data_IF_937617910010
#
_entry.id   IF_937617910010
#
_cell.length_a   1.000
_cell.length_b   1.000
_cell.length_c   1.000
_cell.angle_alpha   90.00
_cell.angle_beta   90.00
_cell.angle_gamma   90.00
#
_symmetry.space_group_name_H-M   'P 1'
#
loop_
_entity.id
_entity.type
_entity.pdbx_description
1 polymer ?
#
# COMPACT_ATOMS: atom_id res chain seq x y z
N UNK A 1 33.49 63.39 -14.81
CA UNK A 1 33.20 62.11 -15.10
C UNK A 1 32.14 61.06 -14.27
N UNK A 2 31.43 61.23 -15.76
CA UNK A 2 29.85 60.45 -15.33
C UNK A 2 30.03 58.60 -14.82
N UNK A 3 30.06 58.33 -13.38
CA UNK A 3 29.33 57.11 -13.12
C UNK A 3 28.31 56.55 -14.15
N UNK A 4 27.74 54.87 -14.89
CA UNK A 4 26.98 54.72 -15.38
C UNK A 4 26.18 54.05 -14.37
N UNK A 5 24.52 53.98 -14.43
CA UNK A 5 23.55 53.77 -13.66
C UNK A 5 23.11 52.42 -13.90
N UNK A 6 23.64 51.73 -15.17
CA UNK A 6 22.82 51.01 -15.20
C UNK A 6 23.33 49.31 -14.54
N UNK A 7 24.12 49.31 -13.89
CA UNK A 7 24.70 48.20 -13.02
C UNK A 7 23.91 47.63 -11.71
N UNK A 8 23.68 48.74 -11.18
CA UNK A 8 22.89 48.72 -9.86
C UNK A 8 21.20 47.69 -9.78
N UNK A 9 20.88 47.66 -10.90
CA UNK A 9 19.50 47.09 -11.48
C UNK A 9 19.41 45.69 -11.05
N UNK A 10 20.20 44.69 -11.52
CA UNK A 10 20.56 43.55 -11.64
C UNK A 10 20.56 42.50 -10.55
N UNK A 11 21.31 43.51 -9.54
CA UNK A 11 21.79 42.84 -8.24
C UNK A 11 20.51 42.44 -7.49
N UNK A 12 19.35 43.70 -7.57
CA UNK A 12 18.50 44.15 -6.89
C UNK A 12 17.23 43.27 -7.01
N UNK A 13 17.02 42.32 -8.60
CA UNK A 13 15.87 41.80 -8.82
C UNK A 13 16.44 40.29 -8.25
N UNK A 14 17.55 39.89 -8.41
CA UNK A 14 17.61 38.21 -7.98
C UNK A 14 17.57 37.79 -6.55
N UNK A 15 17.26 39.11 -5.66
CA UNK A 15 17.16 39.14 -4.07
C UNK A 15 16.07 38.85 -3.78
N UNK A 16 14.94 39.27 -4.57
CA UNK A 16 13.44 39.11 -4.24
C UNK A 16 12.84 37.69 -4.77
N UNK A 17 13.16 37.16 -5.53
CA UNK A 17 12.52 35.64 -5.93
C UNK A 17 13.42 34.80 -5.29
N UNK A 18 14.36 34.89 -4.37
CA UNK A 18 14.85 33.67 -3.78
C UNK A 18 14.65 33.77 -1.94
N UNK A 19 14.08 34.37 -1.23
CA UNK A 19 13.70 34.33 -0.11
C UNK A 19 12.25 34.32 0.51
N UNK A 20 11.84 32.73 0.13
CA UNK A 20 10.79 31.91 0.71
C UNK A 20 11.78 31.16 2.52
N UNK A 21 11.65 32.31 3.11
CA UNK A 21 12.51 32.18 4.26
C UNK A 21 12.37 30.95 5.00
N UNK A 22 12.80 30.44 5.10
CA UNK A 22 12.51 29.12 6.31
C UNK A 22 13.51 29.23 7.25
N UNK A 23 13.16 30.41 7.74
CA UNK A 23 13.41 31.00 9.04
C UNK A 23 12.29 30.83 9.87
N UNK A 24 12.53 30.06 10.93
CA UNK A 24 11.61 29.37 11.94
C UNK A 24 11.59 27.75 12.36
N UNK A 25 11.48 26.75 12.32
CA UNK A 25 11.70 25.51 12.48
C UNK A 25 12.44 24.65 13.79
N UNK A 26 12.74 26.27 14.78
CA UNK A 26 12.95 25.93 16.04
C UNK A 26 11.90 26.39 17.38
N UNK A 27 10.36 25.53 17.60
CA UNK A 27 9.92 25.56 18.66
C UNK A 27 8.27 25.34 18.43
N UNK A 28 7.81 24.94 19.63
CA UNK A 28 6.19 24.61 19.58
C UNK A 28 5.94 23.79 19.01
N UNK A 29 5.36 22.21 19.64
CA UNK A 29 5.16 21.05 18.79
C UNK A 29 4.04 20.53 18.46
N UNK A 30 2.99 21.73 18.49
CA UNK A 30 1.02 21.81 18.15
C UNK A 30 0.65 22.95 17.10
N UNK A 31 1.35 24.13 17.07
CA UNK A 31 1.06 25.20 15.96
C UNK A 31 1.67 24.79 14.81
N UNK A 32 2.52 23.95 14.60
CA UNK A 32 3.13 23.95 13.51
C UNK A 32 3.00 22.69 12.66
N UNK A 33 1.80 22.21 12.81
CA UNK A 33 1.13 20.98 12.05
C UNK A 33 0.23 21.94 11.19
N UNK A 34 -0.60 22.59 11.35
CA UNK A 34 -1.37 22.77 10.58
C UNK A 34 -0.86 24.35 10.06
N UNK A 35 -0.06 24.92 10.09
CA UNK A 35 0.74 25.92 9.39
C UNK A 35 1.45 24.75 8.30
N UNK A 36 2.30 23.61 8.73
CA UNK A 36 3.08 22.82 7.71
C UNK A 36 1.94 22.46 6.34
N UNK A 37 0.42 22.12 6.94
CA UNK A 37 -0.30 21.83 5.98
C UNK A 37 -0.67 22.77 5.23
N UNK A 38 -0.49 23.98 5.35
CA UNK A 38 -1.40 24.88 4.33
C UNK A 38 -0.13 25.33 3.89
N UNK A 39 1.00 25.23 4.00
CA UNK A 39 2.38 25.50 3.21
C UNK A 39 2.78 24.50 2.17
N UNK A 40 1.51 23.48 2.84
CA UNK A 40 1.59 22.03 1.67
C UNK A 40 0.91 22.13 0.49
N UNK A 41 -0.58 22.78 1.13
CA UNK A 41 -1.28 22.93 0.61
C UNK A 41 -1.01 24.05 -0.54
N UNK A 42 -0.38 25.34 -0.46
CA UNK A 42 0.01 26.10 -1.01
C UNK A 42 0.97 25.78 -2.18
N UNK A 43 1.81 25.04 -2.11
CA UNK A 43 3.15 24.22 -2.71
C UNK A 43 2.32 23.23 -3.72
N UNK A 44 1.15 22.39 -3.57
CA UNK A 44 0.85 21.79 -3.87
C UNK A 44 0.00 22.56 -5.38
N UNK A 45 -0.83 23.42 -5.13
CA UNK A 45 -1.52 24.41 -5.29
C UNK A 45 -0.58 25.11 -6.61
N UNK A 46 0.69 25.56 -6.36
CA UNK A 46 1.73 25.97 -7.42
C UNK A 46 2.13 24.90 -8.58
N UNK A 47 2.25 23.77 -7.68
CA UNK A 47 2.69 22.36 -8.68
C UNK A 47 1.93 22.08 -9.45
N UNK A 48 0.25 22.20 -8.94
CA UNK A 48 -0.77 21.88 -9.89
C UNK A 48 -0.65 22.75 -11.28
N UNK A 49 -0.39 24.37 -11.14
CA UNK A 49 -0.77 25.17 -11.84
C UNK A 49 0.64 24.92 -13.10
N UNK A 50 1.71 24.70 -12.44
CA UNK A 50 2.81 24.34 -13.62
C UNK A 50 2.78 22.83 -14.21
N UNK A 51 1.66 21.87 -14.33
CA UNK A 51 1.11 20.87 -14.73
C UNK A 51 1.11 19.65 -13.99
N UNK A 52 1.64 20.02 -12.68
CA UNK A 52 1.67 17.74 -12.14
C UNK A 52 0.68 16.99 -12.00
N UNK A 53 0.62 16.19 -12.16
CA UNK A 53 -0.40 14.57 -11.99
C UNK A 53 -0.90 15.29 -10.08
N UNK A 54 -2.03 15.06 -10.46
CA UNK A 54 -3.14 15.45 -9.03
C UNK A 54 -2.58 13.96 -8.56
N UNK A 55 -3.08 12.68 -8.88
CA UNK A 55 -3.06 11.76 -8.58
C UNK A 55 -1.56 11.07 -7.94
N UNK A 56 -0.64 11.20 -8.95
CA UNK A 56 0.91 11.17 -8.27
C UNK A 56 1.80 12.04 -6.97
N UNK A 57 0.94 13.02 -6.70
CA UNK A 57 0.91 14.24 -5.72
C UNK A 57 0.47 13.38 -4.65
N UNK A 58 -0.85 13.14 -4.66
CA UNK A 58 -1.76 12.57 -3.83
C UNK A 58 -0.76 11.27 -3.11
N UNK A 59 -0.73 10.32 -4.36
CA UNK A 59 -0.50 8.97 -3.87
C UNK A 59 1.28 8.90 -2.91
N UNK A 60 2.49 10.49 -3.58
CA UNK A 60 3.43 10.10 -2.63
C UNK A 60 3.03 11.19 -1.44
N UNK A 61 2.14 11.80 -1.09
CA UNK A 61 1.79 11.99 0.29
C UNK A 61 1.20 11.00 1.30
N UNK A 62 0.63 10.11 0.50
CA UNK A 62 0.64 8.86 1.56
C UNK A 62 1.73 7.86 1.97
N UNK A 63 2.57 8.05 0.97
CA UNK A 63 3.71 6.88 1.48
C UNK A 63 5.06 7.52 1.94
N UNK A 64 4.95 8.73 1.79
CA UNK A 64 6.03 9.40 2.37
C UNK A 64 5.85 10.66 3.76
N UNK A 65 7.24 10.73 4.67
CA UNK A 65 6.69 11.59 5.58
C UNK A 65 6.74 13.04 5.28
N UNK A 66 5.78 14.16 5.69
CA UNK A 66 5.18 15.11 5.45
C UNK A 66 6.66 16.07 5.10
N UNK A 67 7.51 16.50 5.58
CA UNK A 67 8.80 16.90 5.76
C UNK A 67 9.71 16.25 4.22
N UNK A 68 10.02 14.98 4.06
CA UNK A 68 10.04 14.94 2.70
C UNK A 68 9.61 14.98 1.14
N UNK A 69 7.66 15.12 1.69
CA UNK A 69 7.17 15.37 0.72
C UNK A 69 7.48 17.00 0.44
N UNK A 70 7.89 18.06 1.34
CA UNK A 70 7.65 19.15 1.45
C UNK A 70 9.09 19.73 0.22
N UNK A 71 10.36 18.51 0.77
CA UNK A 71 11.74 18.87 0.15
C UNK A 71 11.70 18.50 -1.19
N UNK A 72 10.92 17.28 -1.72
CA UNK A 72 10.82 16.92 -2.95
C UNK A 72 9.58 17.91 -3.92
N UNK A 73 8.85 18.42 -3.14
CA UNK A 73 7.95 19.58 -4.08
C UNK A 73 8.48 20.90 -4.47
N UNK A 74 9.32 21.17 -2.92
CA UNK A 74 10.00 22.30 -3.64
C UNK A 74 11.64 22.44 -5.06
N UNK A 75 11.91 21.29 -4.27
CA UNK A 75 13.28 20.77 -5.54
C UNK A 75 12.07 20.97 -6.89
N UNK A 76 11.23 20.09 -6.92
CA UNK A 76 10.35 20.27 -7.92
C UNK A 76 10.13 21.32 -8.40
N UNK A 77 9.40 22.41 -7.89
CA UNK A 77 8.87 23.68 -7.82
C UNK A 77 10.19 24.91 -8.55
N UNK A 78 11.54 24.60 -7.84
CA UNK A 78 12.89 25.10 -8.40
C UNK A 78 12.90 24.57 -9.68
N UNK A 79 12.96 23.42 -9.98
CA UNK A 79 13.39 22.74 -11.33
C UNK A 79 12.42 23.34 -12.65
N UNK A 80 10.97 23.50 -12.17
CA UNK A 80 10.42 24.11 -12.86
C UNK A 80 10.54 25.43 -13.33
N UNK A 81 10.80 26.13 -12.40
CA UNK A 81 10.81 28.07 -12.43
C UNK A 81 12.28 28.00 -12.91
N UNK A 82 13.41 27.23 -12.88
CA UNK A 82 14.47 27.64 -13.50
C UNK A 82 14.27 26.81 -15.01
N UNK A 83 13.56 26.13 -15.48
CA UNK A 83 13.32 25.54 -16.65
C UNK A 83 12.59 26.74 -17.57
N UNK A 84 11.82 27.59 -17.01
CA UNK A 84 10.33 28.57 -17.52
C UNK A 84 11.49 29.55 -17.79
N UNK A 85 12.73 30.35 -16.58
CA UNK A 85 13.53 31.44 -16.55
C UNK A 85 14.72 30.76 -18.07
N UNK A 86 15.10 29.52 -18.01
CA UNK A 86 16.30 29.08 -19.10
C UNK A 86 14.99 29.11 -20.42
N UNK A 87 14.02 29.07 -20.12
CA UNK A 87 13.27 29.35 -21.49
C UNK A 87 13.19 30.85 -22.20
N UNK A 88 12.82 31.88 -21.03
CA UNK A 88 13.06 33.01 -21.14
C UNK A 88 14.26 33.81 -21.66
N UNK A 89 15.55 32.75 -20.94
CA UNK A 89 17.01 33.73 -21.45
C UNK A 89 16.60 33.21 -23.02
N UNK A 90 16.30 32.10 -23.66
CA UNK A 90 16.60 31.47 -24.92
C UNK A 90 15.82 32.27 -25.89
N UNK A 91 15.09 32.70 -25.59
CA UNK A 91 13.60 33.48 -26.40
C UNK A 91 14.72 34.87 -27.06
N UNK A 92 15.06 35.47 -25.20
CA UNK A 92 15.82 36.90 -25.84
C UNK A 92 17.28 36.93 -25.70
N UNK A 93 17.63 35.42 -26.06
CA UNK A 93 19.01 35.25 -26.98
C UNK A 93 19.49 35.97 -28.39
N UNK A 94 20.44 36.44 -29.17
CA UNK A 94 20.34 36.78 -30.36
C UNK A 94 21.26 35.54 -31.11
N UNK A 95 20.53 35.21 -32.26
CA UNK A 95 20.80 33.71 -32.98
C UNK A 95 22.29 33.37 -33.11
N UNK A 96 22.92 34.43 -33.13
CA UNK A 96 24.69 34.43 -33.91
C UNK A 96 25.43 33.84 -32.40
N UNK A 97 24.49 33.75 -31.48
CA UNK A 97 25.42 33.37 -29.83
C UNK A 97 25.07 31.99 -29.72
N UNK A 98 25.29 31.14 -30.52
CA UNK A 98 25.49 29.44 -30.99
C UNK A 98 26.03 28.97 -29.61
N UNK A 99 26.95 29.02 -29.17
CA UNK A 99 28.26 28.43 -28.30
C UNK A 99 26.88 28.73 -26.38
N UNK A 100 26.34 30.13 -26.54
CA UNK A 100 25.50 30.02 -25.44
C UNK A 100 23.91 29.69 -25.71
N UNK A 101 23.26 29.30 -26.55
CA UNK A 101 22.53 28.90 -27.20
C UNK A 101 22.58 27.06 -26.73
N UNK A 102 23.69 26.56 -27.27
CA UNK A 102 23.63 25.32 -27.27
C UNK A 102 23.81 24.71 -25.74
N UNK A 103 24.91 25.91 -24.51
CA UNK A 103 25.00 25.45 -23.20
C UNK A 103 23.41 25.16 -22.76
N UNK A 104 22.38 26.61 -22.89
CA UNK A 104 21.32 26.84 -22.38
C UNK A 104 20.40 25.52 -22.95
N UNK A 105 20.39 24.95 -24.27
CA UNK A 105 20.00 23.66 -24.43
C UNK A 105 20.25 22.78 -23.53
N UNK A 106 21.21 22.38 -23.65
CA UNK A 106 21.72 21.17 -22.50
C UNK A 106 21.47 21.70 -20.97
N UNK A 107 21.17 22.87 -20.52
CA UNK A 107 20.87 22.88 -18.99
C UNK A 107 19.39 22.82 -19.32
N UNK A 108 18.32 23.17 -20.18
CA UNK A 108 17.05 22.69 -20.46
C UNK A 108 16.69 21.13 -20.37
N UNK A 109 17.69 20.83 -21.51
CA UNK A 109 17.64 19.08 -21.25
C UNK A 109 18.14 18.41 -19.46
N UNK A 110 18.73 18.86 -19.09
CA UNK A 110 19.28 18.63 -18.09
C UNK A 110 17.76 18.97 -17.20
N UNK A 111 17.11 19.86 -16.70
CA UNK A 111 16.38 20.02 -16.05
C UNK A 111 15.22 19.19 -16.71
N UNK A 112 14.59 18.94 -17.76
CA UNK A 112 13.97 18.51 -17.75
C UNK A 112 14.07 16.45 -17.67
N UNK A 113 15.33 16.29 -17.43
CA UNK A 113 16.07 14.89 -17.46
C UNK A 113 15.45 14.74 -15.84
N UNK A 114 15.84 16.02 -14.86
CA UNK A 114 15.66 16.06 -13.89
C UNK A 114 14.34 15.37 -13.33
N UNK A 115 13.28 16.58 -13.51
CA UNK A 115 11.99 16.32 -13.39
C UNK A 115 11.43 14.58 -13.95
N UNK A 116 12.08 14.06 -14.96
CA UNK A 116 11.21 12.85 -15.40
C UNK A 116 11.63 12.14 -14.38
N UNK A 117 13.42 12.14 -13.48
CA UNK A 117 13.58 11.44 -12.59
C UNK A 117 12.78 11.55 -11.28
N UNK A 118 12.40 12.52 -11.09
CA UNK A 118 11.78 12.88 -9.76
C UNK A 118 10.63 12.20 -10.00
N UNK A 119 9.74 12.22 -10.98
CA UNK A 119 8.17 11.58 -11.30
C UNK A 119 8.46 10.11 -11.50
N UNK A 120 9.49 9.54 -11.90
CA UNK A 120 9.74 8.05 -12.09
C UNK A 120 10.19 7.47 -10.65
N UNK A 121 10.81 8.45 -10.09
CA UNK A 121 11.37 7.65 -8.68
C UNK A 121 9.82 7.69 -7.44
N UNK A 122 8.74 8.78 -7.69
CA UNK A 122 7.32 8.69 -7.07
C UNK A 122 6.88 7.26 -7.46
N UNK A 123 6.51 7.62 -8.63
CA UNK A 123 5.78 6.65 -9.74
C UNK A 123 6.48 5.16 -9.25
N UNK A 124 7.76 4.78 -9.17
CA UNK A 124 8.13 3.32 -8.20
C UNK A 124 8.16 3.15 -7.23
N UNK A 125 7.89 4.36 -5.93
CA UNK A 125 7.18 3.96 -4.92
C UNK A 125 6.06 3.52 -4.39
N UNK A 126 5.39 4.34 -5.47
CA UNK A 126 3.54 4.06 -5.15
C UNK A 126 3.45 2.86 -5.59
N UNK A 127 4.00 2.26 -6.61
CA UNK A 127 3.97 0.96 -7.39
C UNK A 127 4.27 -0.19 -5.99
N UNK A 128 5.50 0.14 -5.87
CA UNK A 128 6.16 -0.71 -4.81
C UNK A 128 5.16 -0.66 -3.53
N UNK A 129 5.10 -0.12 -3.09
CA UNK A 129 3.96 -0.01 -1.83
C UNK A 129 2.78 -0.68 -2.13
N UNK A 130 2.09 -0.47 -3.31
CA UNK A 130 0.83 -1.33 -3.58
C UNK A 130 1.02 -2.85 -4.32
N UNK A 131 2.32 -3.35 -4.89
CA UNK A 131 2.71 -4.36 -4.66
C UNK A 131 3.24 -5.03 -3.51
N UNK A 132 3.23 -3.92 -2.21
CA UNK A 132 3.72 -5.11 -0.81
C UNK A 132 2.43 -5.18 -0.45
N UNK A 133 1.02 -4.42 -0.55
CA UNK A 133 -0.06 -4.65 0.15
C UNK A 133 -0.74 -5.93 -0.70
N UNK A 134 -0.45 -6.14 -2.16
CA UNK A 134 -1.08 -7.20 -2.62
C UNK A 134 -0.29 -8.99 -1.98
N UNK A 135 1.23 -8.35 -2.07
CA UNK A 135 1.72 -9.67 -1.41
C UNK A 135 1.68 -10.21 -0.50
N UNK A 136 1.49 -9.01 0.56
CA UNK A 136 0.54 -9.57 2.28
C UNK A 136 -0.92 -9.86 2.23
N UNK A 137 -1.75 -9.21 1.13
CA UNK A 137 -2.95 -10.20 0.94
C UNK A 137 -2.68 -11.86 0.47
N UNK A 138 -1.97 -11.49 -0.12
CA UNK A 138 -1.97 -12.72 -1.19
C UNK A 138 -1.06 -13.72 0.17
N UNK A 139 -0.36 -13.80 1.02
CA UNK A 139 0.41 -14.58 2.12
C UNK A 139 -0.32 -14.56 3.12
N UNK A 140 -1.45 -13.90 3.42
CA UNK A 140 -3.02 -14.02 4.38
C UNK A 140 -3.93 -14.93 4.20
N UNK A 141 -4.33 -14.62 2.54
CA UNK A 141 -5.08 -15.88 2.31
C UNK A 141 -4.21 -17.29 1.99
N UNK A 142 -3.14 -17.30 1.43
CA UNK A 142 -2.23 -18.52 1.79
C UNK A 142 -2.26 -19.31 3.30
N UNK A 143 -1.94 -18.45 4.39
CA UNK A 143 -1.54 -18.71 5.75
C UNK A 143 -3.26 -19.34 6.21
N UNK A 144 -4.26 -18.40 5.65
CA UNK A 144 -5.86 -19.18 5.55
C UNK A 144 -5.93 -20.43 5.16
N UNK A 145 -5.85 -20.21 3.80
CA UNK A 145 -5.68 -21.22 3.15
C UNK A 145 -4.91 -22.75 4.09
N UNK A 146 -3.84 -22.88 4.40
CA UNK A 146 -2.64 -23.84 5.19
C UNK A 146 -3.56 -24.46 6.29
N UNK A 147 -4.33 -23.14 7.25
CA UNK A 147 -5.33 -23.40 8.57
C UNK A 147 -6.11 -23.94 7.84
N UNK A 148 -7.09 -23.56 6.88
CA UNK A 148 -8.04 -24.39 6.61
C UNK A 148 -7.62 -26.05 6.27
N UNK A 149 -6.63 -26.36 5.13
CA UNK A 149 -6.42 -27.30 4.61
C UNK A 149 -5.99 -28.39 6.08
N UNK A 150 -5.33 -28.11 7.04
CA UNK A 150 -4.88 -28.22 8.46
C UNK A 150 -6.17 -28.98 9.40
N UNK A 151 -7.07 -28.14 9.19
CA UNK A 151 -8.39 -28.21 10.00
C UNK A 151 -9.16 -28.94 9.25
N UNK A 152 -9.00 -28.77 8.21
CA UNK A 152 -9.68 -30.19 7.10
C UNK A 152 -9.06 -31.20 7.52
N UNK A 153 -7.92 -31.27 7.77
CA UNK A 153 -7.29 -32.96 7.84
C UNK A 153 -7.28 -33.14 9.57
N UNK A 154 -7.68 -32.49 10.45
CA UNK A 154 -7.92 -32.37 11.51
C UNK A 154 -9.42 -33.11 11.69
N UNK A 155 -10.17 -32.37 11.47
CA UNK A 155 -11.74 -32.85 11.43
C UNK A 155 -11.77 -34.31 10.45
N UNK A 156 -11.27 -34.46 9.29
CA UNK A 156 -11.27 -36.31 8.90
C UNK A 156 -10.63 -36.89 9.71
N UNK A 157 -9.55 -36.73 10.82
CA UNK A 157 -8.95 -37.43 11.62
C UNK A 157 -9.54 -38.10 13.10
N UNK A 158 -10.51 -36.73 12.83
CA UNK A 158 -11.60 -36.94 13.89
C UNK A 158 -12.84 -37.79 14.23
N UNK A 159 -13.16 -37.76 12.60
CA UNK A 159 -13.96 -38.25 12.22
C UNK A 159 -13.98 -40.16 12.04
N UNK A 160 -12.87 -40.14 11.75
CA UNK A 160 -12.37 -41.72 11.51
C UNK A 160 -12.06 -42.28 13.24
N UNK A 161 -11.85 -41.16 14.13
CA UNK A 161 -11.58 -41.70 15.76
C UNK A 161 -12.90 -41.92 15.90
N UNK A 162 -14.17 -41.18 16.03
CA UNK A 162 -15.44 -41.49 15.97
C UNK A 162 -15.82 -42.59 15.43
N UNK A 163 -15.83 -43.29 14.29
CA UNK A 163 -16.20 -44.56 14.08
C UNK A 163 -15.37 -45.56 14.48
N UNK A 164 -13.91 -45.58 14.45
CA UNK A 164 -13.51 -46.41 15.11
C UNK A 164 -13.71 -46.43 16.77
N UNK A 165 -14.43 -45.49 17.27
CA UNK A 165 -14.54 -45.72 18.83
C UNK A 165 -16.61 -46.42 19.04
N UNK A 166 -17.25 -46.07 17.67
CA UNK A 166 -18.16 -46.76 17.78
C UNK A 166 -18.65 -47.99 16.97
N UNK A 167 -17.59 -48.60 16.61
CA UNK A 167 -17.58 -50.13 16.32
C UNK A 167 -17.63 -50.98 17.31
N UNK A 168 -17.60 -51.23 18.59
CA UNK A 168 -17.75 -51.67 19.74
C UNK A 168 -18.85 -51.47 20.57
N UNK A 169 -18.91 -49.85 20.07
CA UNK A 169 -20.65 -49.84 20.56
C UNK A 169 -21.76 -50.59 19.81
N UNK A 170 -22.01 -50.64 18.52
CA UNK A 170 -22.69 -51.34 17.48
C UNK A 170 -22.68 -53.28 17.95
N UNK A 171 -21.53 -53.42 17.89
CA UNK A 171 -21.47 -54.74 18.30
C UNK A 171 -21.88 -54.98 19.75
N UNK A 172 -22.09 -54.33 20.80
CA UNK A 172 -22.35 -54.52 22.21
C UNK A 172 -23.98 -54.25 22.17
N UNK A 173 -24.94 -53.87 21.20
CA UNK A 173 -26.19 -53.51 21.11
C UNK A 173 -26.55 -54.68 20.22
N UNK A 174 -25.94 -54.61 18.93
CA UNK A 174 -25.82 -56.04 18.20
C UNK A 174 -26.30 -57.24 19.17
N UNK A 175 -25.04 -57.72 20.07
CA UNK A 175 -24.91 -58.52 20.67
C UNK A 175 -26.33 -58.93 21.62
N UNK A 176 -26.38 -57.71 22.45
CA UNK A 176 -27.95 -57.43 23.39
C UNK A 176 -29.27 -57.61 22.49
N UNK A 177 -29.20 -57.07 21.95
CA UNK A 177 -30.41 -57.51 20.49
C UNK A 177 -30.48 -59.03 20.03
N UNK A 178 -29.60 -59.86 19.89
CA UNK A 178 -29.86 -61.71 19.71
C UNK A 178 -29.33 -62.04 20.94
N UNK A 179 -28.88 -61.35 22.12
CA UNK A 179 -29.53 -62.07 23.40
C UNK A 179 -30.54 -62.16 23.97
N UNK A 180 -31.56 -60.85 23.46
CA UNK A 180 -33.13 -60.44 24.16
C UNK A 180 -34.10 -61.66 23.09
N UNK A 181 -33.24 -61.81 21.66
CA UNK A 181 -34.17 -62.68 20.88
C UNK A 181 -33.80 -64.76 21.41
N UNK A 182 -33.25 -64.69 21.52
CA UNK A 182 -32.50 -66.24 21.87
C UNK A 182 -33.31 -66.30 23.35
N UNK A 183 -33.44 -65.25 24.01
CA UNK A 183 -34.65 -65.15 25.29
C UNK A 183 -35.80 -65.18 25.33
N UNK A 184 -36.56 -64.88 24.10
CA UNK A 184 -37.63 -64.33 23.66
C UNK A 184 -38.12 -66.16 23.25
N UNK A 185 -37.27 -66.38 22.64
CA UNK A 185 -37.52 -67.71 21.45
C UNK A 185 -37.06 -69.04 22.63
N UNK A 186 -36.43 -68.94 23.53
CA UNK A 186 -36.38 -69.81 24.35
C UNK A 186 -37.58 -69.94 25.23
N UNK A 187 -38.18 -68.38 25.91
CA UNK A 187 -39.76 -68.31 26.42
C UNK A 187 -40.56 -69.36 25.79
N UNK A 188 -40.53 -68.48 24.34
CA UNK A 188 -41.92 -69.38 23.64
C UNK A 188 -41.97 -70.87 23.68
N UNK A 189 -40.27 -71.59 23.09
CA UNK A 189 -40.81 -72.56 23.18
C UNK A 189 -41.21 -73.57 24.89
N UNK A 190 -40.32 -73.07 25.88
CA UNK A 190 -40.90 -73.58 27.10
C UNK A 190 -42.76 -73.12 27.31
N UNK A 191 -43.22 -72.20 26.79
CA UNK A 191 -44.99 -72.07 26.73
C UNK A 191 -45.57 -72.98 25.62
N UNK A 192 -44.51 -73.52 24.48
CA UNK A 192 -45.23 -74.37 23.77
C UNK A 192 -45.26 -75.75 24.57
N UNK A 193 -44.35 -75.93 25.20
CA UNK A 193 -43.82 -77.12 26.08
C UNK A 193 -45.09 -77.77 27.11
N UNK A 194 -44.98 -76.51 28.07
CA UNK A 194 -46.03 -76.15 28.72
C UNK A 194 -47.50 -76.39 28.61
N UNK A 195 -48.06 -75.85 27.29
CA UNK A 195 -49.48 -76.31 26.48
C UNK A 195 -49.39 -77.84 26.21
N UNK A 196 -48.33 -78.17 25.51
CA UNK A 196 -48.61 -79.55 25.26
C UNK A 196 -48.45 -80.70 26.33
N UNK A 197 -48.08 -80.64 27.05
CA UNK A 197 -48.16 -81.15 28.61
C UNK A 197 -50.11 -80.72 29.32
N UNK A 198 -50.26 -79.64 29.32
CA UNK A 198 -51.83 -79.29 30.18
C UNK A 198 -52.74 -80.35 29.14
N UNK A 199 -52.37 -80.84 28.05
CA UNK A 199 -53.48 -81.34 26.85
C UNK A 199 -53.64 -82.71 26.89
N UNK A 200 -52.42 -83.19 27.27
CA UNK A 200 -52.73 -84.70 28.17
C UNK A 200 -52.97 -84.75 29.59
#
# INVERSE_FOLDING_TARGET
MRRSPCADYFTSLMATAGFVRCRGLSSSGQTNTTQTVHVLHSLYRRLRKEGEERKMLEDALSVNQLETNIRIGLRLLHCHTQLVDLNRQLKELPFWRLVRRMSLAVARRYYAWRIFSIRLRLRSTTAISNALVYTLFLVVCFMLYEIYCVCRIGVTRAEDRYKSLAVPIVQTFEALEEAARRRKDILLKEMEGDIVRQRN
#
